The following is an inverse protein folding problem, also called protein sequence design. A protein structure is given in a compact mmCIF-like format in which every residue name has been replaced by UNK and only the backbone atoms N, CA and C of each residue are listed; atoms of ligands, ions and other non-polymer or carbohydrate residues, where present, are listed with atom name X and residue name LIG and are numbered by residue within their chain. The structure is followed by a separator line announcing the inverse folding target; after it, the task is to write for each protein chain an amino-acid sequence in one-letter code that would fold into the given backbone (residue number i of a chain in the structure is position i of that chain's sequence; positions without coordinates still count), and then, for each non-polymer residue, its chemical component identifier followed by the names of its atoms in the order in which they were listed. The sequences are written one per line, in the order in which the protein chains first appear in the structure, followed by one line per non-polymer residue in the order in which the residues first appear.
data_IF_056510863188
#
_entry.id   IF_056510863188
#
_cell.length_a   1.000
_cell.length_b   1.000
_cell.length_c   1.000
_cell.angle_alpha   90.00
_cell.angle_beta   90.00
_cell.angle_gamma   90.00
#
_symmetry.space_group_name_H-M   'P 1'
#
loop_
_entity.id
_entity.type
_entity.pdbx_description
1 polymer ?
#
# COMPACT_ATOMS: atom_id res chain seq x y z
N UNK A 1 -17.86 -5.49 -6.89
CA UNK A 1 -17.32 -5.21 -6.04
C UNK A 1 -17.21 -6.87 -5.72
N UNK A 2 -16.25 -7.40 -5.95
CA UNK A 2 -16.18 -9.18 -6.45
C UNK A 2 -16.63 -9.62 -4.80
N UNK A 3 -17.02 -11.39 -5.03
CA UNK A 3 -16.87 -11.80 -2.79
C UNK A 3 -15.88 -11.68 -2.64
N UNK A 4 -14.66 -11.91 -2.71
CA UNK A 4 -13.47 -11.73 -1.89
C UNK A 4 -13.15 -10.41 -1.97
N UNK A 5 -13.27 -9.28 -2.64
CA UNK A 5 -13.07 -7.71 -2.01
C UNK A 5 -13.97 -7.64 -1.00
N UNK A 6 -14.80 -8.22 -0.91
CA UNK A 6 -15.98 -7.91 0.65
C UNK A 6 -15.38 -8.84 1.70
N UNK A 7 -14.58 -10.28 1.05
CA UNK A 7 -14.25 -10.87 2.63
C UNK A 7 -12.69 -10.58 2.80
N UNK A 8 -12.32 -10.02 1.87
CA UNK A 8 -11.03 -9.71 2.31
C UNK A 8 -11.15 -8.03 3.26
N UNK A 9 -12.15 -7.00 2.31
CA UNK A 9 -12.50 -6.13 3.39
C UNK A 9 -13.10 -6.31 5.03
N UNK A 10 -13.97 -7.85 4.63
CA UNK A 10 -14.00 -8.41 6.18
C UNK A 10 -13.51 -8.64 7.12
N UNK A 11 -12.28 -9.47 6.46
CA UNK A 11 -11.51 -9.69 6.94
C UNK A 11 -10.12 -8.77 7.82
N UNK A 12 -10.10 -7.85 6.82
CA UNK A 12 -9.17 -6.84 6.87
C UNK A 12 -9.85 -5.88 7.85
N UNK A 13 -10.82 -5.31 8.06
CA UNK A 13 -11.94 -4.37 8.76
C UNK A 13 -12.58 -5.21 10.35
N UNK A 14 -12.55 -6.71 10.10
CA UNK A 14 -12.59 -7.42 11.48
C UNK A 14 -11.10 -7.62 12.04
N UNK A 15 -10.34 -7.84 11.31
CA UNK A 15 -9.03 -8.46 11.81
C UNK A 15 -8.19 -6.75 12.36
N UNK A 16 -8.62 -5.90 11.93
CA UNK A 16 -8.14 -4.33 12.61
C UNK A 16 -8.62 -3.89 13.58
N UNK A 17 -10.10 -4.11 14.08
CA UNK A 17 -11.04 -3.63 14.97
C UNK A 17 -10.34 -4.61 16.29
N UNK A 18 -10.05 -5.65 16.34
CA UNK A 18 -9.57 -6.15 17.84
C UNK A 18 -7.85 -6.47 17.81
N UNK A 19 -7.14 -5.40 18.78
CA UNK A 19 -5.81 -6.20 18.23
C UNK A 19 -5.21 -7.20 18.20
N UNK A 20 -5.85 -8.52 19.51
CA UNK A 20 -5.84 -9.69 19.40
C UNK A 20 -5.91 -11.02 18.09
N UNK A 21 -7.01 -10.04 17.62
CA UNK A 21 -7.25 -11.07 16.36
C UNK A 21 -6.45 -10.68 15.12
N UNK A 22 -5.53 -9.40 14.84
CA UNK A 22 -4.93 -9.32 13.73
C UNK A 22 -3.67 -10.10 13.55
N UNK A 23 -3.13 -10.91 14.38
CA UNK A 23 -2.80 -12.16 13.72
C UNK A 23 -3.20 -13.29 13.09
N UNK A 24 -4.97 -13.10 13.77
CA UNK A 24 -5.52 -14.26 13.19
C UNK A 24 -5.55 -14.13 11.65
N UNK A 25 -6.14 -12.67 11.16
CA UNK A 25 -6.53 -11.85 9.96
C UNK A 25 -5.52 -12.14 9.02
N UNK A 26 -3.99 -11.82 9.44
CA UNK A 26 -3.03 -12.32 8.74
C UNK A 26 -3.02 -13.80 8.22
N UNK A 27 -2.73 -14.42 9.43
CA UNK A 27 -3.02 -16.06 8.73
C UNK A 27 -4.52 -16.34 7.59
N UNK A 28 -5.74 -15.83 8.05
CA UNK A 28 -6.69 -15.90 7.13
C UNK A 28 -6.10 -16.01 5.29
N UNK A 29 -5.52 -14.52 5.59
CA UNK A 29 -5.19 -14.01 4.63
C UNK A 29 -4.15 -14.88 3.73
N UNK A 30 -2.95 -14.81 4.39
CA UNK A 30 -2.04 -16.27 4.03
C UNK A 30 -2.65 -17.37 3.29
N UNK A 31 -3.36 -17.96 3.71
CA UNK A 31 -4.42 -18.61 3.21
C UNK A 31 -5.21 -18.57 1.48
N UNK A 32 -5.48 -17.06 1.83
CA UNK A 32 -5.88 -16.95 0.42
C UNK A 32 -5.14 -16.49 -0.34
N UNK A 33 -4.06 -16.33 -0.18
CA UNK A 33 -3.36 -15.88 -1.57
C UNK A 33 -2.71 -17.03 -2.17
N UNK A 34 -3.16 -18.30 -2.39
CA UNK A 34 -2.76 -19.28 -2.86
C UNK A 34 -4.24 -19.38 -4.11
N UNK A 35 -5.12 -18.51 -4.09
CA UNK A 35 -6.23 -18.82 -4.58
C UNK A 35 -6.38 -17.00 -5.71
N UNK A 36 -5.86 -16.00 -5.34
CA UNK A 36 -5.84 -15.02 -5.70
C UNK A 36 -5.47 -14.88 -6.64
N UNK A 37 -5.15 -15.80 -7.79
CA UNK A 37 -5.72 -15.25 -9.46
C UNK A 37 -7.00 -16.28 -9.84
N UNK A 38 -7.72 -16.15 -8.72
CA UNK A 38 -9.12 -16.45 -9.05
C UNK A 38 -9.82 -15.42 -9.71
N UNK A 39 -10.56 -15.17 -11.57
CA UNK A 39 -10.71 -14.33 -11.69
C UNK A 39 -12.12 -13.92 -11.00
N UNK A 40 -13.05 -14.61 -9.69
CA UNK A 40 -13.85 -14.51 -8.33
C UNK A 40 -12.86 -13.88 -8.20
N UNK A 41 -11.98 -13.87 -7.63
CA UNK A 41 -10.84 -13.58 -6.42
C UNK A 41 -10.33 -11.94 -6.50
N UNK A 42 -10.20 -11.54 -7.27
CA UNK A 42 -9.90 -10.23 -7.91
C UNK A 42 -8.84 -10.01 -8.79
N UNK A 43 -8.12 -10.99 -9.11
CA UNK A 43 -6.73 -11.43 -9.76
C UNK A 43 -5.37 -10.86 -9.02
N UNK A 44 -4.70 -10.70 -10.15
CA UNK A 44 -3.00 -10.11 -9.71
C UNK A 44 -2.99 -8.49 -8.61
N UNK A 45 -4.44 -7.97 -9.16
CA UNK A 45 -4.54 -6.62 -8.51
C UNK A 45 -4.45 -6.59 -7.04
N UNK A 46 -5.44 -8.05 -6.38
CA UNK A 46 -5.79 -8.29 -5.07
C UNK A 46 -4.16 -8.19 -4.44
N UNK A 47 -3.51 -8.52 -4.95
CA UNK A 47 -2.18 -8.63 -4.21
C UNK A 47 -1.68 -7.42 -3.40
N UNK A 48 -2.23 -6.05 -4.21
CA UNK A 48 -1.84 -5.01 -3.35
C UNK A 48 -2.52 -4.79 -1.99
N UNK A 49 -3.65 -4.95 -1.85
CA UNK A 49 -4.79 -5.25 -0.75
C UNK A 49 -3.86 -6.49 0.70
N UNK A 50 -3.61 -7.60 0.07
CA UNK A 50 -2.98 -8.64 0.80
C UNK A 50 -2.00 -7.59 1.73
N UNK A 51 -0.74 -7.41 0.52
CA UNK A 51 0.48 -6.71 0.78
C UNK A 51 0.23 -5.86 1.91
N UNK A 52 -0.60 -5.14 1.42
CA UNK A 52 -1.22 -3.50 2.51
C UNK A 52 -1.34 -3.49 3.90
N UNK A 53 -2.05 -5.31 3.96
CA UNK A 53 -2.66 -5.51 5.23
C UNK A 53 -1.65 -6.06 5.89
N UNK A 54 -0.98 -6.78 5.75
CA UNK A 54 0.31 -7.27 6.37
C UNK A 54 1.77 -6.92 6.56
N UNK A 55 1.91 -5.72 5.61
CA UNK A 55 2.80 -5.32 5.78
C UNK A 55 3.24 -4.30 7.24
N UNK A 56 2.30 -3.82 7.83
CA UNK A 56 2.30 -2.76 9.54
C UNK A 56 3.08 -3.99 10.57
N UNK A 57 2.45 -5.41 10.26
CA UNK A 57 3.04 -6.25 10.89
C UNK A 57 4.33 -6.50 10.92
N UNK A 58 5.16 -6.84 9.39
CA UNK A 58 6.02 -7.11 9.25
C UNK A 58 7.14 -5.88 9.81
N UNK A 59 6.63 -4.65 9.46
CA UNK A 59 7.44 -3.80 9.95
C UNK A 59 7.36 -3.25 11.61
N UNK A 60 6.18 -4.16 12.19
CA UNK A 60 6.44 -4.21 13.77
C UNK A 60 7.44 -4.82 13.99
N UNK A 61 7.70 -5.89 13.61
CA UNK A 61 8.31 -7.19 13.51
C UNK A 61 10.07 -7.65 13.33
N UNK A 62 10.13 -6.17 12.15
CA UNK A 62 11.04 -6.31 11.40
C UNK A 62 12.33 -7.18 11.96
N UNK A 63 13.04 -6.25 13.09
CA UNK A 63 14.27 -6.70 13.60
C UNK A 63 14.37 -8.37 13.86
N UNK A 64 13.06 -8.70 14.57
CA UNK A 64 12.65 -10.01 14.91
C UNK A 64 11.97 -10.49 14.54
N UNK A 65 11.78 -10.76 13.02
CA UNK A 65 10.65 -11.70 12.54
C UNK A 65 10.40 -13.00 13.04
N UNK A 66 9.10 -13.48 13.27
CA UNK A 66 8.60 -14.29 14.11
C UNK A 66 8.00 -15.27 13.09
N UNK A 67 7.29 -16.46 13.72
CA UNK A 67 7.30 -17.52 12.31
C UNK A 67 6.11 -17.18 11.34
N UNK A 68 5.27 -16.28 12.10
CA UNK A 68 4.13 -15.66 11.08
C UNK A 68 4.69 -14.74 9.86
N UNK A 69 5.53 -13.76 10.57
CA UNK A 69 6.17 -12.77 9.61
C UNK A 69 7.32 -14.28 8.41
N UNK A 70 7.73 -14.85 8.74
CA UNK A 70 8.50 -15.97 7.70
C UNK A 70 7.59 -16.37 6.62
N UNK A 71 6.31 -17.07 7.31
CA UNK A 71 5.10 -17.62 6.86
C UNK A 71 4.95 -17.06 5.35
N UNK A 72 4.24 -15.59 5.96
CA UNK A 72 3.51 -14.58 5.00
C UNK A 72 4.37 -14.36 3.91
N UNK A 73 6.07 -13.78 4.11
CA UNK A 73 6.76 -13.42 3.50
C UNK A 73 7.49 -14.53 2.30
N UNK A 74 7.30 -15.84 3.12
CA UNK A 74 7.21 -17.11 1.98
C UNK A 74 6.42 -17.22 1.46
N UNK A 75 4.88 -17.18 1.69
CA UNK A 75 3.55 -17.55 0.58
C UNK A 75 3.82 -16.44 -0.43
N UNK A 76 3.98 -15.06 0.32
CA UNK A 76 4.31 -14.30 -0.96
C UNK A 76 4.92 -13.70 -1.73
N UNK A 77 6.28 -14.32 -2.14
CA UNK A 77 7.48 -14.81 -2.61
C UNK A 77 6.97 -15.84 -3.48
N UNK A 78 6.70 -17.03 -2.72
CA UNK A 78 5.86 -18.25 -3.96
C UNK A 78 5.40 -17.50 -5.26
N UNK A 79 4.23 -16.76 -4.26
CA UNK A 79 2.43 -16.39 -5.39
C UNK A 79 3.73 -15.58 -6.69
N UNK A 80 4.70 -14.38 -6.36
CA UNK A 80 5.32 -13.88 -7.06
C UNK A 80 6.19 -14.43 -8.16
N UNK A 81 7.28 -15.35 -7.87
CA UNK A 81 7.74 -15.94 -8.26
C UNK A 81 6.84 -16.71 -9.18
N UNK A 82 5.33 -17.87 -8.99
CA UNK A 82 4.44 -18.48 -9.43
C UNK A 82 4.05 -17.28 -11.15
N UNK A 83 3.26 -16.18 -10.34
CA UNK A 83 3.03 -15.03 -11.43
C UNK A 83 3.91 -14.81 -12.60
N UNK A 84 5.19 -14.48 -12.03
CA UNK A 84 6.13 -14.40 -13.20
C UNK A 84 6.20 -15.33 -14.35
N UNK A 85 6.23 -16.98 -13.60
CA UNK A 85 6.50 -17.65 -14.59
C UNK A 85 5.11 -17.71 -15.37
N UNK A 86 4.18 -17.56 -14.71
CA UNK A 86 3.16 -17.17 -15.69
C UNK A 86 2.68 -16.11 -17.08
N UNK A 87 3.54 -14.97 -16.21
CA UNK A 87 3.69 -13.99 -17.72
C UNK A 87 4.94 -14.88 -18.77
N UNK A 88 5.40 -16.07 -18.61
CA UNK A 88 6.63 -16.22 -19.59
C UNK A 88 7.36 -15.34 -20.08
N UNK A 89 8.00 -14.72 -19.14
CA UNK A 89 9.04 -13.28 -18.66
C UNK A 89 10.27 -13.76 -18.35
N UNK A 90 11.64 -13.30 -19.20
CA UNK A 90 12.82 -13.57 -18.37
C UNK A 90 13.61 -12.36 -17.44
N UNK A 91 12.66 -11.30 -17.75
CA UNK A 91 13.35 -9.99 -17.21
C UNK A 91 13.53 -10.29 -15.70
N UNK A 92 14.79 -9.98 -15.49
CA UNK A 92 15.83 -10.13 -14.17
C UNK A 92 15.19 -9.15 -13.24
N UNK A 93 15.16 -8.38 -14.24
CA UNK A 93 14.23 -6.28 -13.42
C UNK A 93 13.15 -6.77 -13.63
N UNK A 94 12.07 -7.44 -13.56
CA UNK A 94 10.67 -7.61 -13.38
C UNK A 94 10.33 -7.03 -12.15
N UNK A 95 9.58 -6.19 -11.90
CA UNK A 95 8.89 -5.54 -10.71
C UNK A 95 8.64 -6.80 -9.67
N UNK A 96 7.70 -7.84 -9.79
CA UNK A 96 7.67 -9.31 -8.97
C UNK A 96 8.56 -9.96 -8.47
N UNK A 97 9.83 -9.88 -9.16
CA UNK A 97 11.36 -10.96 -9.39
C UNK A 97 12.08 -9.73 -7.95
N UNK A 98 11.91 -8.74 -7.96
CA UNK A 98 11.94 -7.61 -6.99
C UNK A 98 11.79 -7.50 -6.34
N UNK A 99 9.67 -8.06 -5.99
CA UNK A 99 9.21 -7.65 -4.89
C UNK A 99 9.61 -9.12 -3.90
N UNK A 100 9.88 -10.44 -4.92
CA UNK A 100 10.05 -11.61 -4.52
C UNK A 100 11.70 -11.50 -3.34
N UNK A 101 12.31 -10.73 -4.18
CA UNK A 101 13.89 -10.69 -3.21
C UNK A 101 13.46 -10.14 -2.15
N UNK A 102 12.63 -9.00 -2.12
CA UNK A 102 12.94 -7.81 -0.91
C UNK A 102 12.05 -8.84 -0.04
N UNK A 103 10.91 -9.64 0.17
CA UNK A 103 10.35 -10.93 1.05
C UNK A 103 11.29 -11.75 1.61
N UNK A 104 12.19 -12.31 0.25
CA UNK A 104 13.02 -13.03 1.06
C UNK A 104 14.47 -12.83 1.78
N UNK A 105 14.70 -11.50 1.26
CA UNK A 105 15.63 -10.77 2.14
C UNK A 105 14.74 -10.33 3.91
N UNK A 106 13.69 -10.27 4.20
CA UNK A 106 12.77 -10.34 5.24
C UNK A 106 13.23 -11.46 6.11
N UNK A 107 12.93 -12.92 5.28
CA UNK A 107 12.84 -13.84 6.05
C UNK A 107 14.14 -14.58 6.40
N UNK A 108 15.40 -13.96 5.55
CA UNK A 108 16.46 -14.22 5.92
C UNK A 108 17.38 -13.17 7.01
N UNK A 109 16.71 -12.00 6.85
CA UNK A 109 17.69 -11.08 7.66
C UNK A 109 18.57 -10.71 7.19
N UNK A 110 18.69 -10.70 5.62
CA UNK A 110 19.79 -10.06 4.53
C UNK A 110 19.56 -8.42 4.32
N UNK A 111 18.62 -8.14 4.15
CA UNK A 111 18.55 -6.66 4.09
C UNK A 111 19.01 -5.63 5.03
N UNK A 112 20.10 -4.53 4.73
CA UNK A 112 21.29 -4.45 5.19
C UNK A 112 20.74 -2.65 5.82
N UNK A 113 19.01 -2.13 5.16
CA UNK A 113 18.93 -1.05 5.50
C UNK A 113 18.07 -1.33 6.79
N UNK A 114 17.24 0.13 6.96
CA UNK A 114 16.18 -0.34 8.06
C UNK A 114 14.84 -0.29 7.59
N UNK A 115 14.05 -1.04 8.31
CA UNK A 115 12.66 -1.26 7.74
C UNK A 115 11.82 0.16 6.77
N UNK A 116 12.17 1.08 7.04
CA UNK A 116 11.26 2.17 6.45
C UNK A 116 11.70 2.09 4.79
N UNK A 117 13.63 1.73 4.69
CA UNK A 117 13.97 1.80 3.21
C UNK A 117 13.42 0.62 2.87
N UNK A 118 13.24 -0.77 3.37
CA UNK A 118 12.56 -1.79 3.34
C UNK A 118 10.78 -1.23 2.66
N UNK A 119 10.12 -1.14 3.44
CA UNK A 119 9.13 -0.45 3.16
C UNK A 119 8.66 0.06 1.93
N UNK A 120 9.56 1.19 1.68
CA UNK A 120 9.51 1.81 0.43
C UNK A 120 10.23 1.04 -1.11
N UNK A 121 11.12 0.12 -0.79
CA UNK A 121 11.34 -0.75 -1.97
C UNK A 121 10.48 -1.77 -2.12
N UNK A 122 9.83 -2.69 -1.24
CA UNK A 122 8.51 -3.61 -1.20
C UNK A 122 7.20 -2.44 -1.42
N UNK A 123 6.86 -1.32 -1.26
CA UNK A 123 5.95 -0.66 -1.90
C UNK A 123 6.23 0.04 -2.96
N UNK A 124 7.56 0.03 -3.66
CA UNK A 124 7.79 0.76 -4.58
C UNK A 124 7.66 -0.35 -5.98
N UNK A 125 8.37 -1.99 -5.84
CA UNK A 125 7.72 -3.16 -6.56
C UNK A 125 6.72 -3.31 -6.41
N UNK A 126 5.79 -3.24 -5.47
CA UNK A 126 4.51 -3.91 -6.05
C UNK A 126 3.98 -2.82 -6.71
N UNK A 127 3.55 -1.12 -6.28
CA UNK A 127 3.00 -0.20 -7.19
C UNK A 127 3.23 -0.64 -8.84
N UNK A 128 4.69 -1.18 -9.01
CA UNK A 128 5.21 -1.25 -10.57
C UNK A 128 4.22 -2.82 -11.00
N UNK A 129 3.93 -3.15 -9.68
CA UNK A 129 3.88 -4.91 -10.45
C UNK A 129 2.00 -5.01 -10.84
N UNK A 130 1.80 -3.59 -10.40
CA UNK A 130 -0.25 -4.04 -10.43
C UNK A 130 -0.69 -2.55 -11.15
N UNK A 131 -1.97 -3.13 -11.25
CA UNK A 131 -2.52 -1.39 -11.68
C UNK A 131 -2.42 -0.22 -11.04
N UNK A 132 -2.44 0.64 -11.76
CA UNK A 132 -2.10 2.32 -10.59
C UNK A 132 -4.42 2.16 -9.89
N UNK A 133 -4.91 1.67 -10.41
CA UNK A 133 -6.12 2.15 -9.87
C UNK A 133 -6.33 1.20 -8.60
N UNK A 134 -5.33 0.06 -8.05
CA UNK A 134 -5.31 -0.88 -6.98
C UNK A 134 -4.68 0.27 -5.85
N UNK A 135 -3.88 1.27 -6.34
CA UNK A 135 -3.04 2.33 -5.59
C UNK A 135 -3.88 3.39 -4.42
N UNK A 136 -4.90 3.50 -5.04
CA UNK A 136 -5.88 4.06 -4.34
C UNK A 136 -6.91 3.06 -3.60
N UNK A 137 -7.15 2.00 -3.89
CA UNK A 137 -7.61 1.62 -3.05
C UNK A 137 -6.92 0.96 -1.67
N UNK A 138 -6.02 1.13 -2.07
CA UNK A 138 -4.48 0.44 -0.93
C UNK A 138 -4.48 1.94 0.00
N UNK A 139 -4.61 2.87 -0.25
CA UNK A 139 -4.52 4.20 0.41
C UNK A 139 -6.00 4.41 0.88
N UNK A 140 -6.70 3.64 0.55
CA UNK A 140 -8.39 3.61 1.20
C UNK A 140 -8.35 2.62 2.65
N UNK A 141 -7.70 1.55 2.20
CA UNK A 141 -7.43 0.25 3.15
C UNK A 141 -6.83 1.20 4.08
N UNK A 142 -5.44 1.41 3.99
CA UNK A 142 -4.77 2.43 5.13
C UNK A 142 -5.05 3.40 6.20
N UNK A 143 -6.24 3.91 5.62
CA UNK A 143 -7.19 5.13 6.10
C UNK A 143 -8.07 4.52 6.44
N UNK A 144 -8.36 3.55 6.59
CA UNK A 144 -9.20 2.74 7.50
C UNK A 144 -8.43 1.80 8.82
N UNK A 145 -7.59 1.10 8.20
CA UNK A 145 -6.73 0.68 9.26
C UNK A 145 -5.74 1.67 10.51
N UNK A 146 -5.84 2.95 10.17
CA UNK A 146 -5.68 3.51 11.00
C UNK A 146 -7.01 4.32 11.85
N UNK A 147 -8.18 4.25 11.08
CA UNK A 147 -8.93 4.37 12.40
C UNK A 147 -9.35 2.92 13.23
N UNK A 148 -9.29 2.27 12.60
CA UNK A 148 -9.44 0.88 13.25
C UNK A 148 -8.57 0.28 14.10
N UNK A 149 -7.28 -0.01 13.94
CA UNK A 149 -6.04 -0.95 13.77
C UNK A 149 -5.26 -0.15 15.14
N UNK A 150 -4.49 -1.36 15.79
CA UNK A 150 -3.82 -1.43 17.13
C UNK A 150 -2.43 -0.10 17.11
N UNK A 151 -2.92 0.77 18.13
CA UNK A 151 -1.97 1.48 18.23
C UNK A 151 -0.47 1.91 17.64
N UNK A 152 0.10 0.75 18.15
CA UNK A 152 1.73 -0.01 18.08
C UNK A 152 2.11 -0.48 16.66
N UNK A 153 1.33 -0.38 15.70
CA UNK A 153 1.31 -0.26 13.93
C UNK A 153 0.58 1.07 13.19
N UNK A 154 0.08 2.01 13.82
CA UNK A 154 -0.20 3.42 13.64
C UNK A 154 1.00 3.63 12.75
N UNK A 155 2.10 4.09 13.24
CA UNK A 155 3.21 5.08 12.46
C UNK A 155 3.55 4.05 11.30
N UNK A 156 3.51 2.75 11.47
CA UNK A 156 4.02 2.30 10.15
C UNK A 156 2.60 2.40 8.75
N UNK A 157 1.49 2.45 9.57
CA UNK A 157 0.43 2.62 8.71
C UNK A 157 0.29 4.12 8.04
N UNK A 158 0.84 5.19 8.70
CA UNK A 158 1.66 6.40 8.31
C UNK A 158 2.15 6.99 7.39
N UNK A 159 3.11 5.83 7.92
CA UNK A 159 4.66 5.47 6.99
C UNK A 159 4.06 5.08 5.81
N UNK A 160 3.39 4.23 5.45
CA UNK A 160 2.91 3.40 4.14
C UNK A 160 2.00 4.39 3.02
N UNK A 161 1.07 5.11 4.09
CA UNK A 161 0.25 5.93 4.05
C UNK A 161 0.90 7.32 2.57
N UNK A 162 2.16 7.51 3.43
CA UNK A 162 2.53 8.60 3.27
C UNK A 162 3.65 7.74 1.81
N UNK A 163 4.16 7.24 1.90
CA UNK A 163 4.52 6.54 0.84
C UNK A 163 4.25 6.19 -0.83
N UNK A 164 2.90 5.78 -0.29
CA UNK A 164 1.54 5.85 -1.05
C UNK A 164 1.18 6.77 -2.24
N UNK A 165 0.85 8.00 -1.37
CA UNK A 165 0.76 8.94 -1.73
C UNK A 165 1.89 9.98 -2.32
N UNK A 166 3.11 9.70 -1.92
CA UNK A 166 4.19 10.05 -3.10
C UNK A 166 4.17 9.66 -4.71
N UNK A 167 3.62 8.63 -4.74
CA UNK A 167 3.25 7.59 -6.36
C UNK A 167 1.67 7.42 -6.77
N UNK A 168 0.84 7.95 -6.40
CA UNK A 168 -0.11 8.67 -6.59
C UNK A 168 -0.42 10.14 -7.69
N UNK A 169 -0.78 9.84 -8.76
CA UNK A 169 -1.10 11.24 -9.55
C UNK A 169 -1.68 12.23 -9.37
N UNK A 170 -1.30 13.33 -8.53
CA UNK A 170 -2.66 14.43 -8.20
C UNK A 170 -4.01 14.59 -8.80
N UNK A 171 -3.41 14.64 -10.67
CA UNK A 171 -4.81 14.79 -11.04
C UNK A 171 -5.63 13.76 -11.16
N UNK A 172 -5.34 12.44 -10.49
CA UNK A 172 -6.87 11.16 -10.39
C UNK A 172 -6.92 11.41 -8.76
N UNK A 173 -6.45 12.08 -8.10
CA UNK A 173 -7.02 13.19 -7.24
C UNK A 173 -8.06 13.29 -6.79
N UNK A 174 -9.32 11.73 -6.79
CA UNK A 174 -10.69 12.09 -5.81
C UNK A 174 -10.55 12.83 -4.64
N UNK A 175 -11.34 13.86 -4.54
CA UNK A 175 -11.24 14.87 -3.33
C UNK A 175 -11.85 13.90 -2.04
N UNK A 176 -12.91 12.93 -2.25
CA UNK A 176 -13.20 12.18 -1.45
C UNK A 176 -12.27 11.48 -0.32
N UNK A 177 -12.06 10.84 -1.28
CA UNK A 177 -10.38 9.98 -0.87
C UNK A 177 -9.35 10.57 -0.28
N UNK A 178 -8.95 12.10 -1.09
CA UNK A 178 -8.31 12.85 0.00
C UNK A 178 -8.81 13.31 1.46
N UNK A 179 -10.14 13.61 1.34
CA UNK A 179 -10.59 13.77 2.41
C UNK A 179 -11.10 12.86 4.07
N UNK A 180 -10.95 11.69 3.06
CA UNK A 180 -11.04 10.63 3.64
C UNK A 180 -9.48 9.97 5.02
N UNK A 181 -8.48 10.41 3.82
CA UNK A 181 -7.28 10.35 4.42
C UNK A 181 -7.19 11.39 5.43
N UNK A 182 -7.03 12.50 5.36
CA UNK A 182 -6.74 13.40 5.89
C UNK A 182 -7.69 13.78 7.37
N UNK A 183 -9.00 12.84 7.48
CA UNK A 183 -9.87 13.07 8.67
C UNK A 183 -9.42 12.06 9.49
N UNK A 184 -8.55 10.45 9.08
CA UNK A 184 -8.11 9.34 9.58
C UNK A 184 -6.84 10.03 10.09
N UNK A 185 -5.74 10.55 9.76
CA UNK A 185 -4.51 11.65 9.42
C UNK A 185 -4.42 12.30 10.96
N UNK A 186 -6.24 13.41 10.95
CA UNK A 186 -6.42 14.10 12.06
C UNK A 186 -5.98 13.36 13.59
N UNK A 187 -6.32 12.36 13.83
CA UNK A 187 -6.12 12.11 15.18
C UNK A 187 -4.97 11.68 15.54
N UNK A 188 -3.45 11.82 14.71
CA UNK A 188 -2.01 11.26 14.87
C UNK A 188 -1.62 12.65 14.80
N UNK A 189 -2.20 14.21 14.32
CA UNK A 189 -1.04 15.24 14.55
C UNK A 189 -1.02 15.38 16.11
N UNK A 190 -1.58 15.23 17.30
CA UNK A 190 -1.04 15.71 18.61
C UNK A 190 -0.76 14.81 19.23
N UNK A 191 -0.68 13.65 18.47
CA UNK A 191 0.11 12.27 19.41
C UNK A 191 1.53 11.99 19.43
N UNK A 192 1.96 10.35 19.85
CA UNK A 192 3.32 10.17 19.51
C UNK A 192 3.63 10.04 18.01
N UNK A 193 2.92 9.76 16.90
CA UNK A 193 3.39 9.85 15.52
C UNK A 193 2.94 11.01 14.89
N UNK A 194 2.86 12.25 15.56
CA UNK A 194 2.97 13.72 15.04
C UNK A 194 3.44 13.66 13.52
N UNK A 195 4.84 12.99 14.13
CA UNK A 195 5.76 13.31 12.49
C UNK A 195 5.66 12.71 11.56
N UNK A 196 5.52 11.78 11.39
CA UNK A 196 4.75 11.16 10.12
C UNK A 196 3.07 10.96 9.96
N UNK A 197 2.27 11.89 10.53
CA UNK A 197 1.02 12.48 10.18
C UNK A 197 1.56 13.50 9.38
N UNK A 198 2.12 14.50 9.61
CA UNK A 198 2.91 16.08 8.84
C UNK A 198 3.63 15.34 7.87
N UNK A 199 4.14 14.59 7.76
CA UNK A 199 4.71 13.51 6.32
C UNK A 199 3.31 13.58 5.38
N UNK A 200 2.54 12.72 5.82
CA UNK A 200 1.29 12.61 4.83
C UNK A 200 0.66 14.13 4.51
N UNK A 201 0.46 14.91 5.85
CA UNK A 201 -0.42 16.31 5.49
C UNK A 201 0.47 17.02 3.91
N UNK A 202 1.84 17.09 4.43
CA UNK A 202 2.78 17.78 3.37
C UNK A 202 2.61 17.33 2.05
N UNK A 203 3.05 16.18 2.13
CA UNK A 203 2.30 15.76 0.43
C UNK A 203 0.92 15.91 -0.17
N UNK A 204 -0.06 15.79 0.60
CA UNK A 204 -1.40 16.20 -0.19
C UNK A 204 -1.03 17.51 -0.14
N UNK A 205 -0.85 18.37 0.65
CA UNK A 205 -1.12 20.01 0.32
C UNK A 205 -0.39 20.19 -0.78
N UNK A 206 1.40 19.49 -0.91
CA UNK A 206 1.78 19.94 -2.31
C UNK A 206 1.20 19.53 -3.74
N UNK A 207 0.63 18.05 -3.44
CA UNK A 207 0.07 17.40 -4.78
C UNK A 207 -1.13 18.81 -4.93
N UNK A 208 -2.28 19.14 -3.71
CA UNK A 208 -2.90 19.89 -4.17
C UNK A 208 -2.79 21.60 -4.81
N UNK A 209 -1.33 21.88 -4.43
CA UNK A 209 -0.83 23.22 -4.90
C UNK A 209 0.08 23.25 -5.91
N UNK A 210 0.23 21.45 -6.75
CA UNK A 210 0.22 21.40 -8.13
C UNK A 210 -1.13 21.33 -8.74
N UNK A 211 -1.65 20.17 -8.75
CA UNK A 211 -2.97 20.84 -9.28
C UNK A 211 -3.33 22.04 -9.29
N UNK A 212 -3.28 22.67 -8.65
CA UNK A 212 -3.83 24.13 -8.78
C UNK A 212 -3.43 24.86 -10.00
N UNK A 213 -1.89 24.81 -9.91
CA UNK A 213 -0.87 25.53 -11.06
C UNK A 213 -1.09 24.67 -12.08
N UNK A 214 -1.49 23.30 -12.46
CA UNK A 214 -1.35 23.01 -13.80
C UNK A 214 -2.87 23.43 -14.31
N UNK A 215 -3.81 24.10 -13.50
CA UNK A 215 -5.06 24.36 -13.49
C UNK A 215 -4.85 26.02 -14.17
N UNK A 216 -3.94 26.25 -13.72
CA UNK A 216 -4.10 28.14 -13.85
C UNK A 216 -2.85 28.02 -14.98
N UNK A 217 -1.95 26.66 -15.53
CA UNK A 217 -1.18 26.86 -16.71
C UNK A 217 -2.40 26.40 -18.10
N UNK A 218 -3.28 25.58 -17.88
CA UNK A 218 -4.00 24.92 -18.58
C UNK A 218 -4.73 26.28 -19.02
N UNK A 219 -5.52 27.24 -18.22
CA UNK A 219 -5.90 28.21 -18.37
C UNK A 219 -5.87 28.90 -18.98
N UNK A 220 -4.08 29.39 -18.95
CA UNK A 220 -3.43 30.79 -19.62
C UNK A 220 -3.21 30.13 -21.07
N UNK A 221 -2.78 28.42 -21.11
CA UNK A 221 -2.81 27.78 -22.46
C UNK A 221 -4.15 28.24 -23.18
N UNK A 222 -5.50 27.50 -22.83
CA UNK A 222 -6.42 28.04 -23.38
C UNK A 222 -6.31 29.40 -23.89
N UNK A 223 -6.31 30.41 -23.20
CA UNK A 223 -6.37 31.82 -23.49
C UNK A 223 -4.91 32.24 -24.31
N UNK A 224 -4.34 31.46 -24.61
CA UNK A 224 -2.83 31.53 -25.80
C UNK A 224 -3.67 30.83 -26.83
N UNK A 225 -4.14 30.11 -27.11
CA UNK A 225 -4.58 29.55 -28.89
C UNK A 225 -5.53 30.19 -29.46
N UNK A 226 -6.24 31.35 -28.58
CA UNK A 226 -7.64 31.98 -29.30
C UNK A 226 -6.86 33.41 -29.76
N UNK A 227 -5.61 33.97 -29.77
CA UNK A 227 -4.90 34.92 -30.17
C UNK A 227 -4.20 34.59 -31.75
N UNK A 228 -3.79 33.72 -31.87
CA UNK A 228 -3.74 33.08 -33.45
C UNK A 228 -4.17 32.73 -34.25
N UNK A 229 -5.77 32.92 -34.71
CA UNK A 229 -6.27 32.16 -36.17
C UNK A 229 -7.09 33.43 -36.28
#
# INVERSE_FOLDING_TARGET
LSPILLVAEVVVVSGTVVASAYETSIQALTRLIDVLDEPVVGGRDSLGLVVCHVLPYLLFNFDSPNLLCISVCTTLKQYCTDELKKLETEQADHPLNNLATMLQQYSTKTFSKDRYQWAKCVLQYLCEAIDGAMVVQMIVLLAEMLEKGTSSMQVYVLHMLYLLLLRREASSASLVINAQVVRSVARHVQGANWREAARVYKVIVEQWQNAERDNTTVSAKCCGVILFT
#
